data_IF_205576200335
#
_entry.id   IF_205576200335
#
_cell.length_a   1.000
_cell.length_b   1.000
_cell.length_c   1.000
_cell.angle_alpha   90.00
_cell.angle_beta   90.00
_cell.angle_gamma   90.00
#
_symmetry.space_group_name_H-M   'P 1'
#
loop_
_entity.id
_entity.type
_entity.pdbx_description
1 polymer ?
#
# COMPACT_ATOMS: atom_id res chain seq x y z
N UNK A 1 42.96 12.27 -7.44
CA UNK A 1 43.77 12.15 -8.33
C UNK A 1 44.17 10.36 -8.24
N UNK A 2 42.99 9.95 -9.93
CA UNK A 2 43.26 8.58 -9.96
C UNK A 2 44.41 7.93 -10.42
N UNK A 3 44.88 6.97 -10.12
CA UNK A 3 45.85 6.53 -10.78
C UNK A 3 45.16 5.47 -12.06
N UNK A 4 45.99 6.37 -13.39
CA UNK A 4 45.39 5.31 -14.67
C UNK A 4 46.01 4.18 -15.04
N UNK A 5 45.88 3.37 -15.02
CA UNK A 5 46.32 1.62 -15.32
C UNK A 5 46.51 1.60 -16.76
N UNK A 6 47.59 1.95 -17.23
CA UNK A 6 48.04 1.94 -18.93
C UNK A 6 48.19 0.72 -19.22
N UNK A 7 48.36 0.20 -20.49
CA UNK A 7 48.29 -1.12 -20.83
C UNK A 7 49.45 -1.73 -20.29
N UNK A 8 50.92 -1.23 -20.39
CA UNK A 8 51.89 -2.37 -19.98
C UNK A 8 51.91 -2.53 -18.26
N UNK A 9 50.81 -2.27 -17.93
CA UNK A 9 50.79 -2.26 -16.05
C UNK A 9 50.53 -3.64 -16.15
N UNK A 10 51.39 -4.33 -15.46
CA UNK A 10 51.62 -6.00 -15.12
C UNK A 10 50.65 -6.01 -13.67
N UNK A 11 49.57 -5.99 -14.06
CA UNK A 11 48.54 -6.31 -12.69
C UNK A 11 49.19 -7.32 -11.65
N UNK A 12 50.07 -7.68 -10.81
CA UNK A 12 50.38 -8.92 -10.52
C UNK A 12 49.22 -9.01 -9.12
N UNK A 13 48.31 -9.66 -9.19
CA UNK A 13 47.21 -10.06 -9.46
C UNK A 13 47.60 -11.12 -7.95
N UNK A 14 48.04 -10.83 -6.38
CA UNK A 14 48.30 -11.85 -5.60
C UNK A 14 47.32 -12.51 -5.70
N UNK A 15 47.45 -14.23 -5.23
CA UNK A 15 46.52 -15.29 -4.99
C UNK A 15 45.57 -14.47 -3.69
N UNK A 16 45.77 -14.43 -2.79
CA UNK A 16 45.34 -13.77 -1.48
C UNK A 16 44.32 -12.75 -2.16
N UNK A 17 44.25 -12.05 -3.37
CA UNK A 17 43.54 -11.13 -3.51
C UNK A 17 42.61 -11.62 -4.69
N UNK A 18 42.72 -12.18 -5.52
CA UNK A 18 41.93 -13.43 -6.39
C UNK A 18 41.03 -14.31 -5.62
N UNK A 19 41.48 -15.27 -4.34
CA UNK A 19 40.76 -15.57 -3.38
C UNK A 19 39.74 -14.79 -2.74
N UNK A 20 40.06 -13.21 -2.35
CA UNK A 20 39.35 -12.45 -1.86
C UNK A 20 38.33 -12.29 -2.56
N UNK A 21 38.41 -11.74 -3.88
CA UNK A 21 37.35 -11.31 -5.29
C UNK A 21 36.39 -12.23 -5.33
N UNK A 22 37.03 -13.92 -5.07
CA UNK A 22 36.29 -14.75 -5.79
C UNK A 22 35.08 -15.19 -4.66
N UNK A 23 35.80 -14.55 -3.51
CA UNK A 23 35.02 -15.24 -1.88
C UNK A 23 33.88 -14.09 -2.14
N UNK A 24 33.92 -12.74 -2.60
CA UNK A 24 33.11 -12.02 -2.54
C UNK A 24 32.17 -11.72 -3.68
N UNK A 25 32.49 -12.49 -4.41
CA UNK A 25 31.61 -12.81 -6.19
C UNK A 25 30.75 -13.95 -5.36
N UNK A 26 31.40 -14.56 -5.10
CA UNK A 26 30.48 -16.22 -4.53
C UNK A 26 29.08 -15.81 -3.50
N UNK A 27 29.49 -14.67 -2.60
CA UNK A 27 28.12 -13.82 -1.91
C UNK A 27 27.37 -13.56 -2.89
N UNK A 28 27.76 -12.35 -3.37
CA UNK A 28 26.92 -11.76 -4.22
C UNK A 28 26.25 -12.47 -5.19
N UNK A 29 27.03 -13.59 -6.01
CA UNK A 29 26.05 -14.71 -6.83
C UNK A 29 25.29 -15.27 -5.66
N UNK A 30 25.62 -15.72 -4.54
CA UNK A 30 24.54 -16.63 -3.64
C UNK A 30 23.26 -15.83 -3.15
N UNK A 31 23.80 -14.51 -2.61
CA UNK A 31 22.43 -13.67 -2.35
C UNK A 31 21.90 -13.29 -3.26
N UNK A 32 22.23 -12.90 -4.58
CA UNK A 32 21.27 -12.60 -6.12
C UNK A 32 20.34 -13.94 -6.27
N UNK A 33 20.92 -15.57 -6.42
CA UNK A 33 20.33 -16.42 -6.34
C UNK A 33 19.05 -16.80 -4.89
N UNK A 34 19.59 -16.47 -3.67
CA UNK A 34 18.59 -16.54 -2.75
C UNK A 34 17.09 -15.49 -2.98
N UNK A 35 17.59 -14.79 -3.37
CA UNK A 35 16.59 -13.30 -3.37
C UNK A 35 15.76 -13.77 -4.92
N UNK A 36 16.34 -14.17 -5.46
CA UNK A 36 15.61 -14.84 -7.11
C UNK A 36 14.16 -15.94 -6.20
N UNK A 37 15.05 -17.25 -5.56
CA UNK A 37 14.43 -18.11 -5.36
C UNK A 37 12.96 -17.50 -4.48
N UNK A 38 13.25 -16.17 -3.55
CA UNK A 38 12.19 -15.84 -2.85
C UNK A 38 11.11 -15.33 -3.18
N UNK A 39 11.60 -14.59 -4.43
CA UNK A 39 10.86 -13.99 -5.19
C UNK A 39 9.91 -15.25 -6.24
N UNK A 40 10.23 -15.56 -6.86
CA UNK A 40 9.51 -17.21 -6.72
C UNK A 40 8.56 -18.04 -6.02
N UNK A 41 9.09 -17.87 -5.19
CA UNK A 41 7.96 -18.55 -4.34
C UNK A 41 6.78 -17.48 -4.19
N UNK A 42 7.42 -16.12 -3.52
CA UNK A 42 6.28 -14.89 -3.48
C UNK A 42 5.53 -14.95 -4.38
N UNK A 43 5.87 -15.16 -6.35
CA UNK A 43 5.44 -15.39 -7.35
C UNK A 43 4.02 -16.27 -6.93
N UNK A 44 4.59 -17.49 -6.54
CA UNK A 44 3.51 -18.74 -6.48
C UNK A 44 2.30 -18.72 -5.09
N UNK A 45 2.61 -18.13 -4.44
CA UNK A 45 2.11 -17.78 -3.23
C UNK A 45 0.63 -17.02 -3.92
N UNK A 46 -0.65 -17.16 -3.39
CA UNK A 46 -2.14 -16.59 -4.49
C UNK A 46 -2.02 -15.30 -4.11
N UNK A 47 -2.41 -14.28 -4.77
CA UNK A 47 -3.19 -13.07 -4.77
C UNK A 47 -3.61 -13.29 -3.33
N UNK A 48 -4.23 -12.58 -2.89
CA UNK A 48 -4.89 -12.17 -1.15
C UNK A 48 -6.03 -12.36 -1.89
N UNK A 49 -6.80 -13.61 -1.47
CA UNK A 49 -7.83 -13.99 -2.03
C UNK A 49 -8.94 -12.73 -1.35
N UNK A 50 -9.75 -12.47 -2.32
CA UNK A 50 -10.65 -11.35 -1.45
C UNK A 50 -11.75 -12.03 -0.79
N UNK A 51 -11.51 -12.34 0.36
CA UNK A 51 -11.75 -13.34 0.73
C UNK A 51 -13.69 -12.77 0.42
N UNK A 52 -14.69 -14.06 0.10
CA UNK A 52 -16.24 -13.53 0.26
C UNK A 52 -16.73 -12.86 1.43
N UNK A 53 -15.91 -12.73 2.69
CA UNK A 53 -15.87 -12.16 3.98
C UNK A 53 -15.64 -10.98 3.69
N UNK A 54 -14.81 -10.30 3.11
CA UNK A 54 -14.60 -8.50 2.61
C UNK A 54 -15.72 -8.05 1.58
N UNK A 55 -16.08 -8.68 0.78
CA UNK A 55 -17.21 -8.66 -0.10
C UNK A 55 -18.87 -8.12 0.50
N UNK A 56 -18.71 -9.50 1.77
CA UNK A 56 -20.28 -9.25 2.42
C UNK A 56 -19.57 -8.33 3.59
N UNK A 57 -18.96 -7.78 4.24
CA UNK A 57 -18.96 -7.10 5.42
C UNK A 57 -18.89 -5.81 4.72
N UNK A 58 -18.18 -5.46 3.49
CA UNK A 58 -18.28 -4.27 2.48
C UNK A 58 -20.14 -3.84 1.83
N UNK A 59 -20.57 -4.70 1.58
CA UNK A 59 -22.18 -4.41 1.56
C UNK A 59 -23.09 -4.48 2.43
N UNK A 60 -22.51 -4.85 3.80
CA UNK A 60 -23.37 -4.77 5.16
C UNK A 60 -23.18 -3.34 5.12
N UNK A 61 -21.91 -2.84 5.30
CA UNK A 61 -21.35 -1.40 5.84
C UNK A 61 -21.66 -0.20 4.68
N UNK A 62 -22.25 -0.28 3.99
CA UNK A 62 -22.68 0.66 2.81
C UNK A 62 -23.92 0.64 2.95
N UNK A 63 -24.84 -0.66 3.03
CA UNK A 63 -25.94 -0.41 3.53
C UNK A 63 -26.70 0.06 4.58
N UNK A 64 -25.71 -0.28 5.86
CA UNK A 64 -25.88 0.50 7.09
C UNK A 64 -25.40 1.87 6.86
N UNK A 65 -24.87 2.44 5.93
CA UNK A 65 -24.47 3.88 5.83
C UNK A 65 -25.26 4.72 5.30
N UNK A 66 -25.67 3.44 4.34
CA UNK A 66 -27.48 4.29 3.54
C UNK A 66 -28.62 4.45 4.67
N UNK A 67 -29.10 3.27 5.48
CA UNK A 67 -30.07 3.59 6.09
C UNK A 67 -29.81 4.37 7.50
N UNK A 68 -28.76 4.56 7.57
CA UNK A 68 -28.14 6.05 8.84
C UNK A 68 -28.50 7.05 8.31
N UNK A 69 -28.17 7.32 7.02
CA UNK A 69 -27.99 8.77 6.01
C UNK A 69 -29.29 9.03 5.57
N UNK A 70 -30.40 7.87 5.26
CA UNK A 70 -31.64 8.36 5.42
C UNK A 70 -32.26 8.64 7.12
N UNK A 71 -31.80 7.95 7.48
CA UNK A 71 -32.68 8.58 9.06
C UNK A 71 -32.25 9.83 8.99
N UNK A 72 -31.28 10.14 8.95
CA UNK A 72 -30.45 11.80 9.04
C UNK A 72 -31.40 12.63 8.47
N UNK A 73 -31.58 12.35 7.39
CA UNK A 73 -32.15 13.13 5.96
C UNK A 73 -33.92 13.19 6.51
N UNK A 74 -34.13 12.24 6.65
CA UNK A 74 -35.69 12.54 7.77
C UNK A 74 -36.02 13.28 9.24
N UNK A 75 -34.83 13.29 9.59
CA UNK A 75 -34.49 13.76 10.59
C UNK A 75 -34.39 15.41 10.52
N UNK A 76 -33.16 15.71 9.43
CA UNK A 76 -33.32 17.14 9.05
C UNK A 76 -35.00 18.20 8.42
N UNK A 77 -35.23 16.85 7.49
CA UNK A 77 -36.54 17.54 7.16
C UNK A 77 -37.77 17.83 8.10
N UNK A 78 -37.69 16.77 9.71
CA UNK A 78 -38.83 17.64 10.20
C UNK A 78 -38.08 18.55 11.38
N UNK A 79 -36.81 19.09 10.98
CA UNK A 79 -36.18 19.94 11.85
C UNK A 79 -36.35 21.22 11.03
N UNK A 80 -36.14 21.36 9.73
CA UNK A 80 -36.78 21.96 8.63
C UNK A 80 -38.30 22.53 8.97
N UNK A 81 -39.50 21.68 9.45
CA UNK A 81 -41.11 21.52 8.87
C UNK A 81 -40.68 22.49 10.65
N UNK A 82 -40.23 22.55 11.39
CA UNK A 82 -40.48 22.95 12.66
C UNK A 82 -39.62 24.25 12.74
N UNK A 83 -38.88 24.77 11.78
CA UNK A 83 -38.13 26.05 11.93
C UNK A 83 -39.38 26.74 10.90
N UNK A 84 -39.67 26.46 9.65
CA UNK A 84 -40.51 26.82 9.08
C UNK A 84 -41.76 27.41 9.85
N UNK A 85 -42.78 26.31 10.35
CA UNK A 85 -43.34 26.74 11.57
C UNK A 85 -43.35 28.02 12.59
N UNK A 86 -42.31 28.24 13.48
CA UNK A 86 -41.90 29.04 13.99
C UNK A 86 -40.98 30.13 13.38
N UNK A 87 -41.16 29.99 12.13
CA UNK A 87 -40.75 31.42 11.14
C UNK A 87 -42.25 31.93 11.00
N UNK A 88 -43.10 31.34 10.24
CA UNK A 88 -44.22 31.67 9.93
C UNK A 88 -45.00 32.22 11.48
N UNK A 89 -45.47 31.87 12.46
CA UNK A 89 -45.34 32.20 13.69
C UNK A 89 -44.41 33.95 14.05
N UNK A 90 -43.87 34.01 13.83
CA UNK A 90 -42.88 35.08 13.84
C UNK A 90 -43.48 36.04 12.87
N UNK A 91 -43.94 35.57 12.07
CA UNK A 91 -44.14 36.77 11.00
C UNK A 91 -45.74 36.72 10.92
N UNK A 92 -46.13 36.46 11.33
CA UNK A 92 -47.63 36.65 11.83
C UNK A 92 -47.85 37.58 13.15
N UNK A 93 -47.00 37.72 13.90
CA UNK A 93 -46.57 38.50 14.95
C UNK A 93 -46.11 39.57 14.45
N UNK A 94 -45.77 40.37 13.46
CA UNK A 94 -45.21 41.59 12.78
C UNK A 94 -46.47 42.36 12.37
#
# INVERSE_FOLDING_TARGET
MAKQIGEDTKVTLDLKTLGMLATGLAALIGMWFALQADIAEAKELPAPVIDRIEYDLKDELIRQTIMDTQEDVEEMKEQLDKIDQRLYEIQKQR
#
